data_IF_781351232723
#
_entry.id   IF_781351232723
#
_cell.length_a   1.000
_cell.length_b   1.000
_cell.length_c   1.000
_cell.angle_alpha   90.00
_cell.angle_beta   90.00
_cell.angle_gamma   90.00
#
_symmetry.space_group_name_H-M   'P 1'
#
loop_
_entity.id
_entity.type
_entity.pdbx_description
1 polymer ?
#
# COMPACT_ATOMS: atom_id res chain seq x y z
N UNK A 1 -10.93 4.31 0.88
CA UNK A 1 -11.25 4.02 2.34
C UNK A 1 -11.48 3.06 1.97
N UNK A 2 -10.86 1.70 2.87
CA UNK A 2 -10.67 0.22 2.61
C UNK A 2 -12.34 -0.67 3.33
N UNK A 3 -13.01 0.13 3.81
CA UNK A 3 -13.85 -0.11 4.83
C UNK A 3 -13.88 -1.33 6.05
N UNK A 4 -12.41 -1.20 6.29
CA UNK A 4 -12.12 -2.21 7.65
C UNK A 4 -11.74 -1.04 8.97
N UNK A 5 -12.39 -1.69 9.79
CA UNK A 5 -12.32 -1.21 10.89
C UNK A 5 -10.88 -0.59 11.32
N UNK A 6 -10.49 0.78 11.94
CA UNK A 6 -9.69 0.97 12.63
C UNK A 6 -8.57 0.02 12.95
N UNK A 7 -9.02 -0.67 13.98
CA UNK A 7 -7.86 -2.06 15.10
C UNK A 7 -7.70 -2.90 13.95
N UNK A 8 -8.17 -3.09 12.65
CA UNK A 8 -7.41 -4.37 12.05
C UNK A 8 -6.14 -3.01 11.29
N UNK A 9 -6.52 -1.92 10.95
CA UNK A 9 -5.23 -1.31 10.48
C UNK A 9 -4.11 -1.30 11.49
N UNK A 10 -4.72 -0.94 12.92
CA UNK A 10 -2.95 -0.55 13.58
C UNK A 10 -2.44 -2.01 13.62
N UNK A 11 -3.20 -2.95 13.69
CA UNK A 11 -2.45 -4.53 13.84
C UNK A 11 -1.94 -4.45 12.50
N UNK A 12 -2.24 -4.42 11.20
CA UNK A 12 -0.81 -4.15 10.14
C UNK A 12 0.13 -3.34 10.17
N UNK A 13 -0.18 -2.18 10.71
CA UNK A 13 0.71 -0.90 10.78
C UNK A 13 1.57 -1.21 11.61
N UNK A 14 1.53 -2.15 12.76
CA UNK A 14 2.33 -2.00 14.54
C UNK A 14 3.27 -3.41 13.67
N UNK A 15 2.69 -4.86 12.34
CA UNK A 15 3.86 -5.82 11.86
C UNK A 15 4.10 -4.84 10.75
N UNK A 16 3.83 -4.15 10.34
CA UNK A 16 4.95 -3.64 9.47
C UNK A 16 5.87 -2.47 9.55
N UNK A 17 5.91 -1.71 10.90
CA UNK A 17 6.77 -0.91 11.36
C UNK A 17 7.79 -1.72 12.17
N UNK A 18 7.17 -2.97 13.00
CA UNK A 18 8.31 -3.67 13.40
C UNK A 18 9.31 -4.54 12.43
N UNK A 19 8.43 -5.18 11.22
CA UNK A 19 9.27 -5.19 10.23
C UNK A 19 10.37 -4.08 9.63
N UNK A 20 10.55 -2.79 9.71
CA UNK A 20 11.19 -2.15 9.46
C UNK A 20 10.84 -1.17 8.08
N UNK A 21 9.66 -1.53 7.40
CA UNK A 21 9.33 -1.28 6.28
C UNK A 21 8.78 0.21 6.20
N UNK A 22 7.82 0.74 7.48
CA UNK A 22 7.24 2.03 7.50
C UNK A 22 6.99 2.37 8.80
N UNK A 23 7.44 3.91 8.45
CA UNK A 23 6.87 4.37 9.40
C UNK A 23 5.72 5.09 10.06
N UNK A 24 5.00 5.14 10.85
CA UNK A 24 3.98 5.79 12.02
C UNK A 24 3.77 6.86 12.45
N UNK A 25 3.44 7.89 12.40
CA UNK A 25 3.24 9.05 13.11
C UNK A 25 1.70 10.18 12.91
N UNK A 26 1.57 10.09 14.43
CA UNK A 26 0.08 10.86 14.06
C UNK A 26 -0.95 10.73 12.56
N UNK A 27 -1.15 9.36 12.70
CA UNK A 27 -2.02 9.19 11.52
C UNK A 27 -1.29 9.55 9.70
N UNK A 28 0.17 9.42 9.63
CA UNK A 28 0.88 9.51 8.59
C UNK A 28 1.69 8.28 8.88
N UNK A 29 1.79 7.50 7.07
CA UNK A 29 2.08 6.10 7.11
C UNK A 29 3.42 6.94 6.41
N UNK A 30 4.45 7.01 5.82
CA UNK A 30 5.79 6.52 5.35
C UNK A 30 6.30 5.59 5.18
N UNK A 31 6.50 4.87 3.52
CA UNK A 31 7.33 3.91 3.61
C UNK A 31 8.59 4.57 3.71
N UNK A 32 9.61 3.54 4.08
CA UNK A 32 10.84 3.82 4.62
C UNK A 32 11.94 2.82 3.73
N UNK A 33 11.17 1.29 3.60
CA UNK A 33 11.79 0.08 3.17
C UNK A 33 10.56 -0.16 1.77
N UNK A 34 10.51 0.06 0.58
CA UNK A 34 9.84 -0.06 -0.50
C UNK A 34 10.08 -2.05 -1.24
N UNK A 35 10.99 -2.04 -1.38
CA UNK A 35 11.52 -3.27 -1.61
C UNK A 35 11.34 -4.39 -1.19
N UNK A 36 11.49 -3.82 0.78
CA UNK A 36 11.53 -4.69 1.50
C UNK A 36 9.71 -5.06 1.69
N UNK A 37 8.73 -3.83 1.65
CA UNK A 37 7.44 -4.07 1.93
C UNK A 37 6.94 -4.87 0.09
N UNK A 38 7.55 -4.38 -0.83
CA UNK A 38 6.87 -5.22 -2.01
C UNK A 38 7.39 -6.83 -1.84
N UNK A 39 8.50 -7.13 -1.01
CA UNK A 39 8.91 -8.67 -1.12
C UNK A 39 7.84 -9.06 -0.25
N UNK A 40 7.36 -8.32 0.77
CA UNK A 40 6.42 -9.14 1.76
C UNK A 40 5.20 -8.98 1.65
N UNK A 41 5.15 -8.01 0.58
CA UNK A 41 3.45 -8.33 0.23
C UNK A 41 2.98 -9.63 -0.60
N UNK A 42 1.71 -9.94 -0.58
CA UNK A 42 1.12 -11.19 -1.62
C UNK A 42 1.46 -10.72 -3.05
N UNK A 43 1.20 -11.43 -3.90
CA UNK A 43 1.06 -11.43 -5.43
C UNK A 43 0.10 -10.43 -5.93
N UNK A 44 -0.86 -10.51 -4.90
CA UNK A 44 -1.99 -9.47 -5.04
C UNK A 44 -1.52 -8.03 -4.71
N UNK A 45 -0.67 -7.58 -4.38
CA UNK A 45 0.16 -6.38 -4.24
C UNK A 45 0.27 -5.94 -6.24
N UNK A 46 0.91 -6.83 -6.60
CA UNK A 46 1.23 -6.84 -8.18
C UNK A 46 -0.03 -6.14 -8.89
N UNK A 47 -1.02 -7.39 -8.63
CA UNK A 47 -2.51 -7.47 -9.65
C UNK A 47 -3.17 -6.00 -9.30
N UNK A 48 -3.14 -5.23 -8.01
CA UNK A 48 -3.45 -4.15 -7.77
C UNK A 48 -3.21 -2.85 -8.54
N UNK A 49 -1.40 -2.78 -8.26
CA UNK A 49 -0.83 -1.75 -9.18
C UNK A 49 -0.71 -1.98 -10.83
N UNK A 50 -0.78 -3.17 -11.37
CA UNK A 50 -0.84 -3.69 -13.07
C UNK A 50 -2.31 -2.83 -13.06
N UNK A 51 -3.82 -3.03 -12.41
CA UNK A 51 -5.23 -2.42 -12.70
C UNK A 51 -5.03 -1.45 -12.17
N UNK A 52 -4.25 -0.45 -11.29
CA UNK A 52 -4.47 0.66 -10.96
C UNK A 52 -3.51 1.22 -12.48
N UNK A 53 -2.18 1.01 -12.88
CA UNK A 53 -1.76 1.23 -13.99
C UNK A 53 -2.56 1.60 -14.87
N UNK A 54 -3.37 0.19 -15.70
CA UNK A 54 -3.88 0.54 -16.94
C UNK A 54 -5.27 1.42 -16.44
N UNK A 55 -5.64 1.86 -15.30
CA UNK A 55 -6.98 2.59 -15.30
C UNK A 55 -6.47 4.39 -15.20
N UNK A 56 -5.16 4.33 -14.75
CA UNK A 56 -4.60 5.76 -14.19
C UNK A 56 -3.29 6.45 -15.60
N UNK A 57 -3.38 5.24 -15.83
CA UNK A 57 -2.05 5.47 -17.52
C UNK A 57 -3.18 5.23 -18.79
N UNK A 58 -4.22 5.25 -18.49
CA UNK A 58 -5.03 5.65 -20.01
C UNK A 58 -4.27 7.12 -20.73
N UNK A 59 -3.73 7.16 -21.82
CA UNK A 59 -3.88 8.10 -22.27
C UNK A 59 -5.29 8.74 -22.58
N UNK A 60 -5.33 10.09 -22.55
CA UNK A 60 -6.63 10.65 -22.19
C UNK A 60 -7.24 10.82 -24.04
N UNK A 61 -7.17 9.75 -24.21
CA UNK A 61 -8.33 9.46 -25.46
C UNK A 61 -9.87 9.74 -25.27
N UNK A 62 -10.11 11.12 -25.14
CA UNK A 62 -11.59 11.40 -26.03
C UNK A 62 -11.42 12.45 -26.99
N UNK A 63 -11.11 11.97 -28.17
CA UNK A 63 -11.98 12.62 -28.95
C UNK A 63 -13.15 12.24 -28.98
#
# INVERSE_FOLDING_TARGET
>A
MLGVRRATVNVATGMLKKAGFIRYVRGQITVVDRPGLESASCDCYRAIIRAYDSVMNKPSDRS
#
